data_IF_390013407190
#
_entry.id   IF_390013407190
#
_cell.length_a   1.000
_cell.length_b   1.000
_cell.length_c   1.000
_cell.angle_alpha   90.00
_cell.angle_beta   90.00
_cell.angle_gamma   90.00
#
_symmetry.space_group_name_H-M   'P 1'
#
loop_
_entity.id
_entity.type
_entity.pdbx_description
1 polymer ?
#
# COMPACT_ATOMS: atom_id res chain seq x y z
N UNK A 1 8.34 -11.73 -3.92
CA UNK A 1 8.51 -10.62 -3.72
C UNK A 1 9.04 -9.61 -5.23
N UNK A 2 9.58 -8.69 -5.35
CA UNK A 2 10.05 -8.01 -6.78
C UNK A 2 10.72 -9.10 -7.78
N UNK A 3 10.56 -8.86 -8.50
CA UNK A 3 10.59 -9.83 -9.64
C UNK A 3 9.73 -11.39 -9.86
N UNK A 4 9.31 -11.91 -8.58
CA UNK A 4 8.45 -12.90 -8.53
C UNK A 4 7.01 -12.98 -8.99
N UNK A 5 6.36 -13.92 -9.40
CA UNK A 5 5.01 -13.91 -9.78
C UNK A 5 4.34 -14.20 -8.50
N UNK A 6 3.51 -13.45 -8.04
CA UNK A 6 2.33 -13.92 -6.74
C UNK A 6 1.51 -14.50 -7.03
N UNK A 7 0.96 -15.33 -6.52
CA UNK A 7 -0.10 -16.02 -6.53
C UNK A 7 -0.87 -16.19 -5.18
N UNK A 8 -1.12 -15.35 -4.17
CA UNK A 8 -1.42 -15.29 -3.05
C UNK A 8 -2.01 -13.75 -2.51
N UNK A 9 -3.33 -13.90 -2.28
CA UNK A 9 -3.48 -12.43 -1.56
C UNK A 9 -3.64 -12.58 -0.25
N UNK A 10 -3.18 -11.84 0.28
CA UNK A 10 -3.68 -11.44 1.79
C UNK A 10 -4.81 -10.60 2.45
N UNK A 11 -5.22 -10.79 3.42
CA UNK A 11 -6.21 -10.22 4.47
C UNK A 11 -4.97 -9.45 5.88
N UNK A 12 -5.19 -8.59 6.03
CA UNK A 12 -4.58 -8.24 7.28
C UNK A 12 -5.68 -8.26 8.69
N UNK A 13 -5.33 -8.88 9.48
CA UNK A 13 -6.08 -9.06 10.43
C UNK A 13 -5.12 -8.29 11.51
N UNK A 14 -3.93 -8.52 11.88
CA UNK A 14 -3.38 -7.32 12.52
C UNK A 14 -2.04 -7.00 11.94
N UNK A 15 -1.25 -5.67 12.00
CA UNK A 15 -0.14 -5.24 11.63
C UNK A 15 0.05 -4.30 10.22
N UNK A 16 0.98 -4.25 9.75
CA UNK A 16 1.09 -3.41 8.81
C UNK A 16 2.09 -3.89 7.72
N UNK A 17 1.44 -3.61 6.42
CA UNK A 17 2.34 -4.32 5.23
C UNK A 17 3.10 -2.83 4.57
N UNK A 18 3.76 -2.87 3.81
CA UNK A 18 4.50 -1.77 3.37
C UNK A 18 4.81 -2.55 1.57
N UNK A 19 4.67 -1.35 0.98
CA UNK A 19 4.83 -1.63 -0.35
C UNK A 19 5.66 -0.97 -0.91
N UNK A 20 6.92 -1.48 -1.56
CA UNK A 20 8.19 -0.80 -2.02
C UNK A 20 8.68 -1.47 -3.14
N UNK A 21 9.53 -0.82 -3.90
CA UNK A 21 10.41 -1.06 -4.99
C UNK A 21 11.87 -0.48 -4.95
N UNK A 22 12.80 -1.40 -5.39
CA UNK A 22 14.24 -1.07 -5.19
C UNK A 22 14.59 0.00 -6.21
N UNK A 23 15.32 0.72 -6.03
CA UNK A 23 15.41 2.60 -7.04
C UNK A 23 17.45 2.32 -6.47
N UNK A 24 17.81 1.26 -7.35
CA UNK A 24 19.34 1.33 -7.33
C UNK A 24 19.65 1.13 -6.02
N UNK A 25 19.59 0.15 -5.27
CA UNK A 25 19.44 -0.35 -3.93
C UNK A 25 19.06 1.12 -2.36
N UNK A 26 18.30 1.72 -3.23
CA UNK A 26 17.25 2.40 -2.63
C UNK A 26 15.85 1.96 -2.51
N UNK A 27 15.19 1.68 -1.53
CA UNK A 27 13.07 1.21 -1.35
C UNK A 27 12.68 3.10 -1.09
N UNK A 28 12.06 3.13 -2.61
CA UNK A 28 11.11 3.49 -2.74
C UNK A 28 8.98 2.75 -2.41
N UNK A 29 9.45 3.20 -1.25
CA UNK A 29 7.61 2.99 -0.62
C UNK A 29 6.65 3.94 -1.60
N UNK A 30 5.80 3.34 -1.38
CA UNK A 30 4.43 3.74 -2.45
C UNK A 30 3.28 3.32 -1.72
N UNK A 31 2.92 2.30 -0.95
CA UNK A 31 1.85 2.34 -0.05
C UNK A 31 2.08 1.55 1.07
N UNK A 32 1.14 1.68 2.19
CA UNK A 32 0.70 0.90 3.10
C UNK A 32 -0.63 0.58 3.61
N UNK A 33 -0.73 -0.60 3.92
CA UNK A 33 -1.87 -1.62 4.71
C UNK A 33 -1.94 -1.73 6.02
N UNK A 34 -2.98 -1.93 6.21
CA UNK A 34 -2.73 -1.72 7.57
C UNK A 34 -4.23 -3.04 8.55
N UNK A 35 -4.76 -2.81 9.16
CA UNK A 35 -5.95 -4.66 9.36
C UNK A 35 -7.20 -3.70 8.56
N UNK A 36 -7.96 -5.01 8.23
CA UNK A 36 -8.83 -4.75 7.58
C UNK A 36 -9.04 -4.11 6.36
N UNK A 37 -7.96 -4.52 6.16
CA UNK A 37 -7.57 -4.92 4.26
C UNK A 37 -6.50 -5.74 3.48
N UNK A 38 -7.29 -6.10 2.67
CA UNK A 38 -6.81 -7.24 1.57
C UNK A 38 -5.60 -5.97 0.74
N UNK A 39 -4.02 -7.22 0.37
CA UNK A 39 -3.13 -6.52 -0.03
C UNK A 39 -2.90 -7.85 -1.01
N UNK A 40 -2.04 -7.64 -2.05
CA UNK A 40 -1.74 -8.26 -2.67
C UNK A 40 -0.43 -7.75 -3.90
N UNK A 41 0.71 -8.28 -4.55
CA UNK A 41 1.40 -7.89 -5.70
C UNK A 41 -0.13 -7.54 -6.60
N UNK A 42 -1.08 -6.59 -6.90
CA UNK A 42 -2.33 -7.11 -7.64
C UNK A 42 -2.18 -7.34 -8.65
N UNK A 43 -1.39 -6.61 -10.03
CA UNK A 43 -0.55 -6.54 -11.42
C UNK A 43 -0.77 -8.24 -11.12
N UNK A 44 0.70 -9.18 -10.90
CA UNK A 44 1.40 -9.80 -10.74
C UNK A 44 -0.06 -10.61 -10.73
N UNK A 45 -0.79 -10.71 -8.90
CA UNK A 45 -1.68 -11.71 -8.94
C UNK A 45 -2.59 -11.79 -9.96
N UNK A 46 -3.34 -10.85 -10.76
CA UNK A 46 -4.12 -10.94 -11.62
C UNK A 46 -3.49 -11.24 -12.65
N UNK A 47 -2.28 -11.22 -13.75
CA UNK A 47 -1.90 -11.22 -14.53
C UNK A 47 -0.86 -12.50 -15.12
N UNK A 48 -0.33 -13.05 -13.74
CA UNK A 48 0.79 -13.93 -13.88
C UNK A 48 2.26 -13.42 -14.32
N UNK A 49 1.98 -12.67 -14.20
CA UNK A 49 3.67 -11.59 -14.38
C UNK A 49 4.25 -10.87 -13.50
N UNK A 50 5.48 -11.15 -13.33
CA UNK A 50 6.69 -10.88 -12.45
C UNK A 50 6.28 -9.14 -11.64
N UNK A 51 6.21 -9.11 -10.53
CA UNK A 51 5.83 -8.50 -9.85
C UNK A 51 6.93 -7.32 -9.90
N UNK A 52 5.94 -6.10 -9.89
CA UNK A 52 6.85 -4.88 -9.82
C UNK A 52 7.21 -3.97 -8.21
N UNK A 53 7.20 -4.87 -7.04
CA UNK A 53 7.29 -4.33 -6.14
C UNK A 53 7.55 -5.33 -5.14
N UNK A 54 8.25 -5.46 -3.55
CA UNK A 54 8.11 -6.00 -2.51
C UNK A 54 7.22 -5.52 -2.02
N UNK A 55 6.26 -6.34 -0.81
CA UNK A 55 5.42 -6.58 0.06
C UNK A 55 6.33 -7.02 1.34
N UNK A 56 6.33 -5.96 2.39
CA UNK A 56 7.23 -5.93 3.46
C UNK A 56 6.51 -5.88 4.66
N UNK A 57 6.14 -6.98 5.79
CA UNK A 57 5.41 -6.57 7.20
C UNK A 57 6.84 -5.60 7.59
N UNK A 58 6.60 -4.74 8.33
CA UNK A 58 7.27 -3.67 8.94
C UNK A 58 7.11 -3.71 10.37
N UNK A 59 6.09 -4.45 10.73
CA UNK A 59 5.21 -4.75 12.26
C UNK A 59 5.05 -6.41 12.29
N UNK A 60 5.09 -6.61 13.78
CA UNK A 60 4.24 -7.97 13.48
C UNK A 60 2.82 -8.32 12.99
N UNK A 61 2.83 -8.96 12.11
CA UNK A 61 1.72 -8.94 11.34
C UNK A 61 1.32 -10.56 11.43
N UNK A 62 -0.62 -10.47 11.54
CA UNK A 62 -1.70 -12.08 11.67
C UNK A 62 -2.39 -11.56 10.06
N UNK A 63 -2.27 -12.81 9.17
CA UNK A 63 -2.44 -12.79 7.81
C UNK A 63 -3.12 -13.69 7.45
N UNK A 64 -4.36 -13.25 6.93
CA UNK A 64 -5.10 -14.66 6.11
C UNK A 64 -4.77 -14.79 4.75
N UNK A 65 -4.25 -15.31 4.33
CA UNK A 65 -4.17 -15.58 2.64
C UNK A 65 -5.51 -16.38 1.93
N UNK A 66 -5.31 -16.58 0.48
CA UNK A 66 -6.03 -16.91 -0.21
C UNK A 66 -5.41 -17.15 -1.60
N UNK A 67 -5.22 -18.24 -2.44
CA UNK A 67 -4.70 -18.49 -3.29
C UNK A 67 -5.06 -18.30 -4.72
N UNK A 68 -4.55 -17.90 -5.70
CA UNK A 68 -5.21 -17.07 -7.52
C UNK A 68 -6.11 -17.98 -7.37
N UNK A 69 -5.82 -19.55 -7.23
CA UNK A 69 -7.40 -20.63 -7.98
C UNK A 69 -8.19 -20.50 -7.40
N UNK A 70 -7.97 -20.40 -6.12
CA UNK A 70 -9.39 -20.26 -5.13
C UNK A 70 -9.98 -18.79 -5.21
N UNK A 71 -9.27 -17.74 -5.15
CA UNK A 71 -9.90 -16.32 -5.58
C UNK A 71 -10.64 -16.59 -6.68
N UNK A 72 -10.29 -17.04 -7.40
CA UNK A 72 -11.10 -17.10 -8.55
C UNK A 72 -12.46 -17.60 -8.58
N UNK A 73 -11.59 -19.01 -8.36
CA UNK A 73 -13.02 -19.89 -8.16
C UNK A 73 -14.42 -19.08 -7.25
N UNK A 74 -14.22 -18.86 -6.14
CA UNK A 74 -15.07 -17.71 -5.06
C UNK A 74 -16.19 -16.24 -6.73
N UNK A 75 -14.69 -15.75 -6.77
CA UNK A 75 -15.45 -14.57 -7.34
C UNK A 75 -16.06 -15.55 -8.80
N UNK A 76 -15.92 -16.25 -9.11
CA UNK A 76 -17.23 -16.88 -10.25
C UNK A 76 -18.14 -17.44 -9.71
N UNK A 77 -18.13 -18.28 -8.37
CA UNK A 77 -19.37 -18.93 -7.82
C UNK A 77 -20.42 -17.89 -7.00
N UNK A 78 -19.25 -16.77 -6.54
CA UNK A 78 -20.33 -16.05 -5.48
C UNK A 78 -20.31 -14.77 -6.10
N UNK A 79 -21.63 -14.12 -6.56
CA UNK A 79 -21.80 -12.58 -6.86
C UNK A 79 -22.06 -12.10 -6.39
N UNK A 80 -22.16 -11.82 -5.27
CA UNK A 80 -22.13 -10.78 -3.99
C UNK A 80 -20.36 -10.94 -3.69
N UNK A 81 -19.95 -11.54 -3.42
CA UNK A 81 -18.20 -11.35 -3.06
C UNK A 81 -17.82 -10.89 -4.60
N UNK A 82 -18.03 -11.34 -5.34
CA UNK A 82 -17.68 -10.11 -6.60
C UNK A 82 -18.20 -8.49 -6.69
N UNK A 83 -19.27 -8.56 -6.51
CA UNK A 83 -19.96 -7.08 -6.65
C UNK A 83 -19.11 -6.48 -5.45
N UNK A 84 -18.83 -6.81 -4.32
CA UNK A 84 -17.86 -6.18 -3.22
C UNK A 84 -16.75 -5.70 -3.33
N UNK A 85 -16.09 -6.97 -4.00
CA UNK A 85 -14.65 -7.06 -4.59
C UNK A 85 -14.32 -5.76 -5.34
N UNK A 86 -15.65 -5.58 -6.25
CA UNK A 86 -15.95 -3.75 -7.09
C UNK A 86 -15.93 -2.94 -6.55
N UNK A 87 -16.59 -3.04 -5.53
CA UNK A 87 -16.20 -1.80 -4.48
C UNK A 87 -15.02 -1.45 -4.02
N UNK A 88 -14.83 -2.43 -3.09
CA UNK A 88 -13.29 -2.27 -2.87
C UNK A 88 -12.27 -1.80 -3.45
N UNK A 89 -12.42 -2.21 -4.57
CA UNK A 89 -11.30 -2.02 -6.14
C UNK A 89 -11.50 -0.54 -6.26
N UNK A 90 -12.76 -0.26 -6.72
CA UNK A 90 -13.16 1.16 -7.40
C UNK A 90 -13.00 1.75 -5.93
N UNK A 91 -12.69 1.97 -5.08
CA UNK A 91 -12.44 3.19 -3.96
C UNK A 91 -10.74 3.11 -3.96
N UNK A 92 -10.79 2.04 -3.68
CA UNK A 92 -8.75 1.90 -4.00
C UNK A 92 -8.38 2.47 -4.69
N UNK A 93 -8.69 2.75 -5.88
CA UNK A 93 -8.50 3.33 -7.19
C UNK A 93 -8.72 4.64 -7.65
N UNK A 94 -9.86 5.57 -6.70
CA UNK A 94 -10.03 6.59 -6.26
C UNK A 94 -9.07 7.25 -5.07
N UNK A 95 -9.13 6.34 -4.31
CA UNK A 95 -7.60 6.41 -3.51
C UNK A 95 -5.96 7.17 -4.12
N UNK A 96 -6.01 5.81 -5.30
CA UNK A 96 -4.38 6.33 -5.99
C UNK A 96 -4.36 7.34 -6.85
N UNK A 97 -5.94 7.45 -7.29
CA UNK A 97 -5.88 8.83 -7.81
C UNK A 97 -5.75 9.93 -7.21
N UNK A 98 -6.30 9.73 -6.32
CA UNK A 98 -6.21 11.51 -5.16
C UNK A 98 -5.04 11.72 -5.38
N UNK A 99 -3.88 10.26 -4.75
CA UNK A 99 -2.72 10.39 -4.43
C UNK A 99 -1.67 10.96 -5.12
N UNK A 100 -2.16 10.48 -6.76
CA UNK A 100 -1.43 10.71 -7.81
C UNK A 100 -1.28 12.11 -7.79
N UNK A 101 -2.23 12.76 -7.85
CA UNK A 101 -3.09 14.15 -8.19
C UNK A 101 -1.97 15.01 -6.93
N UNK A 102 -2.31 14.48 -6.01
CA UNK A 102 -1.68 15.48 -4.26
C UNK A 102 0.12 15.41 -5.04
N UNK A 103 0.60 14.24 -5.79
CA UNK A 103 2.20 14.42 -5.93
C UNK A 103 2.09 15.43 -7.23
N UNK A 104 1.21 16.05 -7.81
CA UNK A 104 1.57 16.54 -9.00
C UNK A 104 1.11 17.88 -8.44
N UNK A 105 -0.10 18.38 -7.70
CA UNK A 105 -0.65 19.41 -7.31
C UNK A 105 -0.11 20.00 -5.91
N UNK A 106 0.47 19.07 -4.89
CA UNK A 106 0.93 19.72 -3.68
C UNK A 106 2.05 19.82 -3.24
N UNK A 107 2.37 20.46 -2.65
CA UNK A 107 3.77 20.72 -1.90
C UNK A 107 3.86 19.41 -1.01
N UNK A 108 5.93 19.10 -0.14
CA UNK A 108 5.40 17.82 0.26
C UNK A 108 4.52 18.50 1.98
N UNK A 109 5.42 19.72 2.38
CA UNK A 109 4.29 20.26 3.70
C UNK A 109 2.97 19.73 3.82
N UNK A 110 2.05 20.06 2.48
CA UNK A 110 0.63 20.06 2.41
C UNK A 110 0.65 18.77 2.48
N UNK A 111 0.89 17.54 1.25
CA UNK A 111 1.28 16.09 1.43
C UNK A 111 1.38 15.49 3.09
N UNK A 112 2.60 15.89 3.98
CA UNK A 112 2.32 15.55 5.35
C UNK A 112 1.51 16.00 5.69
N UNK A 113 1.05 17.08 5.68
CA UNK A 113 -0.28 17.64 6.70
C UNK A 113 -1.36 16.86 6.04
N UNK A 114 -2.01 16.75 4.97
CA UNK A 114 -3.12 15.66 4.78
C UNK A 114 -2.84 14.52 5.58
N UNK A 115 -1.37 14.14 5.34
CA UNK A 115 -1.32 12.36 5.76
C UNK A 115 -1.59 12.88 7.44
N UNK A 116 -1.68 13.89 7.97
CA UNK A 116 -1.43 13.80 9.54
C UNK A 116 -3.06 13.80 10.08
N UNK A 117 -3.76 14.92 9.12
CA UNK A 117 -5.17 14.62 9.13
C UNK A 117 -5.69 12.88 8.66
N UNK A 118 -5.75 13.26 8.02
CA UNK A 118 -6.57 11.65 7.00
C UNK A 118 -6.13 10.65 7.74
N UNK A 119 -4.87 9.88 7.87
CA UNK A 119 -3.77 8.90 8.27
C UNK A 119 -3.00 9.11 9.29
N UNK A 120 -3.44 9.68 10.71
CA UNK A 120 -2.97 9.70 11.79
C UNK A 120 -2.06 8.46 12.34
N UNK A 121 -2.23 7.30 11.87
CA UNK A 121 -1.94 5.90 12.21
C UNK A 121 -1.06 5.68 11.50
N UNK A 122 -0.72 6.17 10.52
CA UNK A 122 0.67 6.21 9.70
C UNK A 122 2.50 6.83 10.63
N UNK A 123 1.63 7.62 10.90
CA UNK A 123 2.53 9.04 11.47
C UNK A 123 2.98 7.75 13.00
N UNK A 124 1.87 7.33 13.47
CA UNK A 124 2.06 7.19 14.79
C UNK A 124 2.93 5.25 14.49
N UNK A 125 3.02 4.56 13.73
CA UNK A 125 3.38 3.11 13.38
C UNK A 125 4.49 3.07 12.46
N UNK A 126 4.50 3.67 11.61
CA UNK A 126 5.48 3.39 10.70
C UNK A 126 6.56 4.46 10.79
N UNK A 127 7.92 3.90 10.45
CA UNK A 127 9.51 4.29 10.39
C UNK A 127 9.79 5.82 9.95
N UNK A 128 10.07 6.80 10.33
CA UNK A 128 9.91 8.19 9.79
C UNK A 128 10.52 8.04 8.64
N UNK A 129 11.71 7.02 7.70
CA UNK A 129 12.40 6.80 6.55
C UNK A 129 11.34 6.20 5.85
N UNK A 130 10.42 5.47 6.28
CA UNK A 130 9.42 5.31 5.06
C UNK A 130 8.11 6.21 5.11
N UNK A 131 7.94 6.78 5.80
CA UNK A 131 6.90 8.30 5.91
C UNK A 131 7.69 8.80 4.68
N UNK A 132 8.96 9.26 4.87
CA UNK A 132 9.65 9.77 3.81
C UNK A 132 9.88 9.59 2.88
N UNK A 133 9.98 8.31 2.44
CA UNK A 133 9.65 7.90 1.01
C UNK A 133 9.09 8.10 0.32
N UNK A 134 7.65 7.57 1.41
CA UNK A 134 6.34 7.83 0.90
C UNK A 134 5.81 9.31 0.39
N UNK A 135 6.42 10.02 1.54
CA UNK A 135 6.29 11.51 0.80
C UNK A 135 6.95 11.61 0.00
N UNK A 136 8.01 11.20 -0.84
CA UNK A 136 8.61 11.76 -2.24
C UNK A 136 9.72 12.94 -1.48
N UNK A 137 10.26 12.78 -0.02
CA UNK A 137 11.26 13.28 0.36
C UNK A 137 11.97 12.85 1.05
N UNK A 138 13.36 13.62 1.47
CA UNK A 138 14.69 12.82 2.35
C UNK A 138 13.40 13.03 3.65
N UNK A 139 14.23 11.60 4.77
CA UNK A 139 14.46 11.94 6.08
C UNK A 139 14.43 12.92 6.69
N UNK A 140 15.27 14.01 6.13
CA UNK A 140 15.67 15.10 6.88
C UNK A 140 14.62 16.48 6.11
N UNK A 141 14.07 16.65 5.42
CA UNK A 141 12.93 17.18 4.76
C UNK A 141 11.70 16.76 5.54
N UNK A 142 11.54 16.19 5.60
CA UNK A 142 10.48 15.69 6.61
C UNK A 142 10.79 15.90 8.26
N UNK A 143 12.37 15.66 8.75
CA UNK A 143 12.21 16.52 10.29
C UNK A 143 12.10 17.74 10.09
N UNK A 144 12.17 18.38 9.37
CA UNK A 144 12.13 19.75 9.17
C UNK A 144 10.63 20.69 9.12
N UNK A 145 9.84 19.73 8.14
CA UNK A 145 8.41 20.15 8.18
C UNK A 145 8.05 19.75 9.46
N UNK A 146 8.16 18.50 9.67
CA UNK A 146 7.61 18.43 11.59
C UNK A 146 8.22 19.11 12.70
N UNK A 147 9.04 20.10 12.16
CA UNK A 147 9.05 21.33 13.39
C UNK A 147 8.16 22.41 12.67
N UNK A 148 7.66 22.76 12.09
CA UNK A 148 6.99 23.67 11.55
C UNK A 148 5.43 23.71 11.55
N UNK A 149 4.95 22.04 11.50
CA UNK A 149 3.24 21.69 11.58
C UNK A 149 3.36 21.62 13.19
#
# INVERSE_FOLDING_TARGET
MEGDVSKKAYFIEKGCIRLWYNNNGKDITFQFFFENEGVSSFESFNTGQPSLFTMEAIEPCVLQWIHKDDFDAVLREEPLIKEDFYKVIAERQMKYMHHFLSFLKDTPKQRYANLLKEKPHIIKRVPLQYIASYLGITPVSLSRIRKII
#
